data_IF_067492505158
#
_entry.id   IF_067492505158
#
_cell.length_a   1.000
_cell.length_b   1.000
_cell.length_c   1.000
_cell.angle_alpha   90.00
_cell.angle_beta   90.00
_cell.angle_gamma   90.00
#
_symmetry.space_group_name_H-M   'P 1'
#
loop_
_entity.id
_entity.type
_entity.pdbx_description
1 polymer ?
#
# COMPACT_ATOMS: atom_id res chain seq x y z
N UNK A 1 9.62 18.66 -5.46
CA UNK A 1 8.38 17.23 -6.02
C UNK A 1 7.65 17.43 -4.60
N UNK A 2 6.19 17.68 -4.99
CA UNK A 2 5.36 17.94 -3.96
C UNK A 2 4.44 16.37 -3.91
N UNK A 3 4.33 15.14 -3.32
CA UNK A 3 3.65 13.89 -3.45
C UNK A 3 2.56 14.11 -3.33
N UNK A 4 1.14 13.61 -4.17
CA UNK A 4 0.32 13.77 -3.85
C UNK A 4 0.07 12.14 -2.51
N UNK A 5 -0.84 12.45 -2.37
CA UNK A 5 -1.28 11.09 -1.23
C UNK A 5 -2.78 10.90 -1.73
N UNK A 6 -3.13 9.97 -1.50
CA UNK A 6 -4.61 9.51 -2.41
C UNK A 6 -4.88 8.28 -1.19
N UNK A 7 -5.90 8.35 -0.15
CA UNK A 7 -6.45 7.92 0.65
C UNK A 7 -7.95 7.32 0.08
N UNK A 8 -7.97 5.88 0.41
CA UNK A 8 -9.42 4.77 0.20
C UNK A 8 -9.05 3.94 0.87
N UNK A 9 -10.30 4.02 1.42
CA UNK A 9 -10.53 2.75 2.54
C UNK A 9 -11.55 1.26 2.06
N UNK A 10 -11.40 0.24 2.16
CA UNK A 10 -12.60 -0.48 1.66
C UNK A 10 -12.37 -1.46 3.18
N UNK A 11 -14.26 -2.30 3.13
CA UNK A 11 -14.47 -3.30 4.65
C UNK A 11 -14.24 -4.58 3.79
N UNK A 12 -13.62 -5.25 4.48
CA UNK A 12 -13.32 -6.73 4.92
C UNK A 12 -14.14 -7.28 5.45
N UNK A 13 -15.57 -7.84 4.61
CA UNK A 13 -16.42 -8.76 6.05
C UNK A 13 -15.65 -9.63 7.33
N UNK A 14 -16.33 -9.70 8.28
CA UNK A 14 -15.91 -10.40 8.71
C UNK A 14 -16.17 -12.38 8.19
N UNK A 15 -15.07 -13.00 8.73
CA UNK A 15 -15.86 -14.78 7.75
C UNK A 15 -14.43 -14.78 6.48
N UNK A 16 -14.34 -13.41 5.61
CA UNK A 16 -13.16 -13.50 4.61
C UNK A 16 -12.26 -14.42 4.45
N UNK A 17 -12.21 -15.19 3.56
CA UNK A 17 -10.76 -16.03 2.66
C UNK A 17 -10.15 -15.33 2.05
N UNK A 18 -10.88 -14.52 1.35
CA UNK A 18 -10.02 -13.52 0.06
C UNK A 18 -11.30 -12.08 0.03
N UNK A 19 -9.91 -11.17 -0.50
CA UNK A 19 -10.86 -10.04 -0.80
C UNK A 19 -9.90 -9.58 -1.98
N UNK A 20 -10.69 -8.32 -2.85
CA UNK A 20 -10.02 -8.51 -4.23
C UNK A 20 -10.60 -6.75 -4.66
N UNK A 21 -9.82 -5.90 -4.83
CA UNK A 21 -10.21 -4.85 -4.88
C UNK A 21 -9.29 -3.92 -5.88
N UNK A 22 -10.52 -3.79 -7.71
CA UNK A 22 -10.03 -3.53 -8.50
C UNK A 22 -9.96 -1.74 -8.05
N UNK A 23 -9.60 -0.92 -9.22
CA UNK A 23 -9.37 0.46 -9.64
C UNK A 23 -8.77 1.23 -8.43
N UNK A 24 -7.55 0.67 -7.92
CA UNK A 24 -6.61 1.55 -6.71
C UNK A 24 -6.16 3.00 -7.59
N UNK A 25 -6.40 2.75 -8.86
CA UNK A 25 -5.58 3.95 -9.69
C UNK A 25 -6.78 4.99 -9.49
N UNK A 26 -6.39 6.09 -9.42
CA UNK A 26 -7.01 7.41 -8.75
C UNK A 26 -6.81 8.42 -10.70
N UNK A 27 -8.26 8.13 -10.87
CA UNK A 27 -7.81 8.84 -12.48
C UNK A 27 -7.61 8.27 -12.97
N UNK A 28 -7.24 6.56 -13.01
CA UNK A 28 -6.61 6.63 -14.19
C UNK A 28 -4.53 6.34 -13.99
N UNK A 29 -4.11 7.50 -13.42
CA UNK A 29 -3.12 7.38 -12.70
C UNK A 29 -2.26 6.14 -11.63
N UNK A 30 -1.35 6.02 -12.29
CA UNK A 30 -0.58 4.41 -11.46
C UNK A 30 0.09 5.80 -10.77
N UNK A 31 -0.21 5.27 -9.08
CA UNK A 31 0.72 5.76 -8.03
C UNK A 31 2.24 5.39 -8.33
N UNK A 32 3.55 5.51 -8.16
CA UNK A 32 4.63 5.57 -7.86
C UNK A 32 5.04 4.56 -6.82
N UNK A 33 4.19 4.43 -5.59
CA UNK A 33 4.50 3.42 -4.18
C UNK A 33 2.82 3.24 -3.96
N UNK A 34 2.70 2.08 -3.34
CA UNK A 34 1.04 1.85 -2.40
C UNK A 34 2.15 1.56 -1.17
N UNK A 35 0.90 1.69 -0.21
CA UNK A 35 0.87 1.68 1.11
C UNK A 35 -0.43 0.48 1.76
N UNK A 36 -0.38 -0.09 2.24
CA UNK A 36 -1.41 -1.20 2.62
C UNK A 36 -1.54 -1.14 4.73
N UNK A 37 -2.58 -0.66 4.82
CA UNK A 37 -2.57 -0.98 6.38
C UNK A 37 -3.85 -1.77 6.44
N UNK A 38 -3.54 -2.57 7.34
CA UNK A 38 -5.27 -3.57 7.58
C UNK A 38 -5.31 -3.26 9.68
N UNK A 39 -6.30 -2.92 9.67
CA UNK A 39 -6.95 -2.37 10.94
C UNK A 39 -8.32 -3.05 11.20
N UNK A 40 -8.61 -3.33 12.31
CA UNK A 40 -9.98 -3.89 12.61
C UNK A 40 -11.48 -2.84 12.53
N UNK A 41 -12.06 -2.66 11.82
CA UNK A 41 -12.94 -1.74 11.65
C UNK A 41 -13.26 -0.94 13.20
N UNK A 42 -13.31 -1.90 14.23
CA UNK A 42 -13.78 -1.42 15.62
C UNK A 42 -12.40 -0.34 16.00
N UNK A 43 -11.33 -0.71 15.81
CA UNK A 43 -10.21 0.17 16.23
C UNK A 43 -9.75 1.43 15.15
N UNK A 44 -10.85 1.65 14.11
CA UNK A 44 -10.47 2.47 13.38
C UNK A 44 -11.71 3.69 13.41
N UNK A 45 -12.94 3.02 14.05
CA UNK A 45 -13.89 3.97 14.87
C UNK A 45 -13.41 4.49 15.83
N UNK A 46 -12.58 3.93 16.96
CA UNK A 46 -11.84 4.30 18.05
C UNK A 46 -12.44 3.99 19.33
N UNK A 47 -11.81 3.97 20.71
CA UNK A 47 -12.30 4.13 21.52
C UNK A 47 -10.94 4.31 22.63
N UNK A 48 -11.07 4.66 23.89
CA UNK A 48 -10.11 4.13 25.06
C UNK A 48 -8.90 3.61 24.83
N UNK A 49 -9.78 2.18 24.74
CA UNK A 49 -8.91 1.06 25.00
C UNK A 49 -8.47 0.69 23.86
N UNK A 50 -8.79 1.18 22.22
CA UNK A 50 -8.22 0.71 20.84
C UNK A 50 -7.66 1.93 20.48
N UNK A 51 -6.93 1.81 19.26
CA UNK A 51 -6.18 2.31 18.41
C UNK A 51 -6.26 2.27 16.91
N UNK A 52 -6.27 2.98 16.00
CA UNK A 52 -6.29 3.04 14.96
C UNK A 52 -4.84 2.88 14.36
N UNK A 53 -4.19 2.90 14.98
CA UNK A 53 -2.60 2.50 13.96
C UNK A 53 -2.05 1.32 14.49
N UNK A 54 -3.00 0.42 15.02
CA UNK A 54 -2.89 -0.95 15.48
C UNK A 54 -2.97 -1.94 14.16
N UNK A 55 -2.05 -1.81 12.92
CA UNK A 55 -1.92 -2.19 12.03
C UNK A 55 -1.49 -3.78 12.18
N UNK A 56 -2.72 -4.81 11.31
CA UNK A 56 -2.06 -6.29 12.01
C UNK A 56 -2.46 -6.85 10.93
N UNK A 57 -1.57 -8.24 10.48
CA UNK A 57 -1.78 -8.83 9.15
C UNK A 57 -3.10 -10.13 8.83
N UNK A 58 -3.95 -10.03 9.78
CA UNK A 58 -5.06 -10.79 10.13
C UNK A 58 -5.08 -12.04 9.16
N UNK A 59 -3.65 -13.09 9.38
CA UNK A 59 -3.15 -14.35 8.88
C UNK A 59 -2.95 -14.08 7.46
N UNK A 60 -2.87 -13.32 6.85
CA UNK A 60 -2.12 -13.11 5.06
C UNK A 60 -1.64 -14.10 4.66
N UNK A 61 -2.31 -15.08 3.74
CA UNK A 61 -1.65 -16.10 2.97
C UNK A 61 -0.65 -15.63 1.86
N UNK A 62 -1.69 -14.93 1.10
CA UNK A 62 -0.86 -14.23 0.12
C UNK A 62 -1.71 -13.49 -0.50
N UNK A 63 -0.45 -12.06 -0.98
CA UNK A 63 -0.86 -11.22 -1.45
C UNK A 63 -0.31 -10.80 -2.89
N UNK A 64 -1.47 -10.51 -4.25
CA UNK A 64 -0.96 -10.40 -4.95
C UNK A 64 -1.53 -9.43 -6.24
N UNK A 65 -0.63 -8.47 -6.45
CA UNK A 65 -0.81 -7.01 -7.34
C UNK A 65 -0.58 -7.05 -8.80
N UNK A 66 -1.35 -6.66 -9.26
CA UNK A 66 -1.49 -6.55 -10.82
C UNK A 66 -1.52 -5.00 -11.03
N UNK A 67 -0.71 -4.48 -12.40
CA UNK A 67 -0.92 -3.33 -12.92
C UNK A 67 -1.49 -3.97 -14.91
N UNK A 68 -2.30 -3.55 -14.99
CA UNK A 68 -2.67 -3.79 -16.12
C UNK A 68 -2.77 -5.18 -16.73
N UNK A 69 -3.31 -5.75 -15.73
CA UNK A 69 -2.80 -7.56 -15.79
C UNK A 69 -2.59 -8.01 -15.63
N UNK A 70 -1.01 -6.96 -15.56
CA UNK A 70 0.33 -7.80 -15.30
C UNK A 70 0.88 -8.09 -14.00
N UNK A 71 0.76 -9.19 -13.23
CA UNK A 71 1.36 -9.35 -12.40
C UNK A 71 2.83 -8.72 -11.88
N UNK A 72 2.71 -7.47 -10.78
CA UNK A 72 4.34 -7.26 -10.28
C UNK A 72 4.18 -7.51 -9.20
N UNK A 73 3.93 -7.83 -8.36
CA UNK A 73 3.69 -8.96 -7.06
C UNK A 73 2.69 -10.05 -7.04
N UNK A 74 3.49 -11.23 -6.16
CA UNK A 74 3.26 -12.17 -6.22
C UNK A 74 3.67 -12.96 -5.33
N UNK A 75 3.25 -12.33 -3.61
CA UNK A 75 3.86 -12.75 -2.65
C UNK A 75 3.11 -14.11 -2.06
N UNK A 76 3.64 -15.01 -1.24
CA UNK A 76 3.17 -16.16 -0.32
C UNK A 76 3.78 -16.30 0.80
N UNK A 77 3.09 -16.33 1.54
CA UNK A 77 3.55 -16.10 3.24
C UNK A 77 3.58 -17.79 3.59
N UNK A 78 4.23 -18.53 3.30
CA UNK A 78 4.30 -19.83 4.27
C UNK A 78 4.22 -19.75 5.84
N UNK A 79 3.74 -20.50 6.62
CA UNK A 79 4.06 -19.99 8.45
C UNK A 79 3.79 -19.16 8.85
N UNK A 80 3.35 -17.79 8.07
CA UNK A 80 2.88 -16.65 8.79
C UNK A 80 4.03 -15.92 8.38
N UNK A 81 5.55 -16.30 7.58
CA UNK A 81 6.77 -16.00 8.05
C UNK A 81 6.55 -14.73 6.54
N UNK A 82 6.59 -13.38 7.34
CA UNK A 82 6.51 -12.06 6.59
C UNK A 82 7.61 -11.45 6.62
N UNK A 83 8.80 -12.15 6.95
CA UNK A 83 10.10 -11.39 6.65
C UNK A 83 10.42 -10.41 5.19
N UNK A 84 10.30 -11.33 4.48
CA UNK A 84 10.62 -10.54 3.12
C UNK A 84 9.27 -9.45 3.05
N UNK A 85 8.51 -9.41 3.27
CA UNK A 85 7.57 -8.52 3.20
C UNK A 85 7.60 -7.15 3.96
N UNK A 86 8.74 -7.59 5.30
CA UNK A 86 9.05 -6.19 6.21
C UNK A 86 10.07 -6.14 5.67
N UNK A 87 11.23 -6.43 5.09
CA UNK A 87 12.12 -5.97 4.09
C UNK A 87 11.80 -5.25 2.66
N UNK A 88 10.86 -5.64 2.20
CA UNK A 88 10.57 -4.83 1.17
C UNK A 88 9.67 -3.92 2.05
N UNK A 89 9.07 -3.84 2.81
CA UNK A 89 8.30 -2.31 3.36
C UNK A 89 9.41 -1.42 3.63
N UNK A 90 10.40 -1.66 4.22
CA UNK A 90 11.35 -1.24 4.87
C UNK A 90 11.94 -0.29 3.61
N UNK A 91 12.77 -1.16 2.73
CA UNK A 91 13.51 -0.27 1.85
C UNK A 91 12.29 0.59 0.76
N UNK A 92 11.01 0.47 0.65
CA UNK A 92 10.09 1.03 0.14
C UNK A 92 9.84 2.27 0.67
N UNK A 93 10.06 2.34 1.96
CA UNK A 93 10.21 3.47 2.79
C UNK A 93 11.61 4.28 2.66
N UNK A 94 12.54 3.33 1.99
CA UNK A 94 13.77 4.67 2.05
C UNK A 94 14.94 3.94 3.39
N UNK A 95 14.30 2.80 3.97
CA UNK A 95 15.58 2.13 5.39
C UNK A 95 16.66 1.85 4.67
N UNK A 96 16.61 1.15 3.41
CA UNK A 96 18.49 0.77 2.94
C UNK A 96 19.37 1.38 2.42
N UNK A 97 19.02 2.56 1.89
CA UNK A 97 19.99 3.63 1.57
C UNK A 97 20.02 4.66 2.11
N UNK A 98 19.54 4.97 3.31
CA UNK A 98 20.02 6.23 4.49
C UNK A 98 20.63 5.20 5.91
N UNK A 99 21.21 6.49 6.68
CA UNK A 99 21.47 6.59 8.01
C UNK A 99 19.92 6.58 8.84
N UNK A 100 19.29 6.25 8.42
CA UNK A 100 18.11 6.26 8.94
C UNK A 100 16.88 5.15 9.23
N UNK A 101 17.44 4.77 10.35
CA UNK A 101 17.07 3.80 11.13
C UNK A 101 15.39 3.92 11.58
N UNK A 102 14.35 3.70 11.29
CA UNK A 102 12.86 4.09 11.52
C UNK A 102 12.49 3.12 13.24
N UNK A 103 13.73 2.56 13.80
CA UNK A 103 13.88 1.96 15.20
C UNK A 103 12.70 0.87 15.27
N UNK A 104 12.24 0.16 13.79
CA UNK A 104 11.04 -0.34 13.99
C UNK A 104 11.67 -1.66 13.64
N UNK A 105 11.84 -2.57 14.54
CA UNK A 105 11.98 -4.57 14.27
C UNK A 105 11.07 -5.15 14.08
N UNK A 106 11.28 -6.06 13.02
CA UNK A 106 10.60 -7.03 12.36
C UNK A 106 9.35 -7.31 13.76
N UNK A 107 9.91 -7.98 14.89
CA UNK A 107 8.94 -8.21 15.90
C UNK A 107 8.00 -7.26 16.32
N UNK A 108 8.56 -5.95 16.39
CA UNK A 108 7.49 -4.80 16.52
C UNK A 108 6.50 -4.71 15.69
N UNK A 109 7.11 -4.32 14.15
CA UNK A 109 6.39 -4.29 12.74
C UNK A 109 5.01 -5.37 12.97
N UNK A 110 5.49 -6.80 13.60
CA UNK A 110 4.49 -8.21 12.86
C UNK A 110 3.29 -7.83 13.93
N UNK A 111 3.77 -6.95 15.50
CA UNK A 111 3.06 -7.10 16.10
C UNK A 111 1.56 -6.34 16.39
N UNK A 112 1.77 -5.04 15.50
CA UNK A 112 0.94 -3.61 15.79
C UNK A 112 1.42 -2.87 14.87
N UNK A 113 2.49 -2.97 14.04
CA UNK A 113 2.90 -1.74 13.08
C UNK A 113 3.51 -2.33 11.81
N UNK A 114 1.98 -3.22 11.03
CA UNK A 114 2.35 -3.70 9.98
C UNK A 114 1.53 -3.30 8.65
N UNK A 115 2.60 -2.01 8.27
CA UNK A 115 2.33 -1.44 7.09
C UNK A 115 3.25 -2.33 6.10
N UNK A 116 2.59 -2.79 4.83
CA UNK A 116 2.93 -3.20 3.98
C UNK A 116 2.99 -2.25 2.65
N UNK A 117 4.53 -1.53 2.48
CA UNK A 117 4.25 -1.15 1.37
C UNK A 117 5.69 -1.36 -0.11
N UNK A 118 4.84 -1.10 -1.20
CA UNK A 118 5.14 -1.62 -2.22
C UNK A 118 5.20 -0.76 -3.37
N UNK A 119 6.36 -0.99 -4.02
CA UNK A 119 7.17 -0.21 -5.45
C UNK A 119 6.81 -0.54 -6.74
N UNK A 120 5.81 0.30 -6.93
CA UNK A 120 5.31 -0.26 -8.47
C UNK A 120 6.42 1.05 -9.44
N UNK A 121 6.56 2.00 -9.57
CA UNK A 121 7.46 3.20 -10.02
C UNK A 121 8.51 2.01 -11.23
N UNK A 122 9.04 1.04 -10.72
CA UNK A 122 9.91 0.29 -11.92
C UNK A 122 9.37 -0.75 -13.05
N UNK A 123 7.65 -0.19 -13.16
CA UNK A 123 6.99 -0.87 -14.41
C UNK A 123 7.46 -0.28 -15.76
N UNK A 124 8.00 -1.33 -16.55
CA UNK A 124 8.57 -0.80 -17.87
C UNK A 124 8.11 0.14 -19.07
N UNK A 125 6.97 0.81 -17.99
CA UNK A 125 6.44 1.92 -19.25
C UNK A 125 7.43 3.66 -18.94
N UNK A 126 8.08 3.65 -20.22
CA UNK A 126 9.19 5.08 -20.26
C UNK A 126 8.00 6.27 -20.35
N UNK A 127 7.00 5.93 -20.03
CA UNK A 127 5.88 7.08 -19.94
C UNK A 127 6.00 8.11 -17.98
N UNK A 128 6.42 9.43 -18.62
CA UNK A 128 6.07 10.10 -17.05
C UNK A 128 5.00 10.37 -16.90
N UNK A 129 4.14 9.55 -17.33
CA UNK A 129 2.73 9.64 -16.75
C UNK A 129 2.33 7.68 -16.91
N UNK A 130 2.32 7.23 -15.80
CA UNK A 130 2.03 5.79 -15.86
C UNK A 130 0.28 5.66 -16.11
N UNK A 131 -0.44 5.62 -17.15
CA UNK A 131 -1.69 5.20 -17.14
C UNK A 131 -2.58 4.05 -16.58
N UNK A 132 -2.94 3.60 -16.45
CA UNK A 132 -3.58 2.20 -15.72
C UNK A 132 -4.61 1.84 -14.82
N UNK A 133 -4.72 0.21 -14.44
CA UNK A 133 -5.54 -0.14 -13.45
C UNK A 133 -4.55 -0.76 -12.82
N UNK A 134 -4.85 -0.53 -11.61
CA UNK A 134 -4.36 -1.87 -10.22
C UNK A 134 -5.43 -2.55 -9.73
N UNK A 135 -5.22 -3.64 -9.46
CA UNK A 135 -6.18 -5.02 -8.78
C UNK A 135 -5.06 -5.29 -7.81
N UNK A 136 -5.62 -5.25 -6.98
CA UNK A 136 -5.14 -5.65 -5.60
C UNK A 136 -6.30 -6.76 -4.88
N UNK A 137 -5.33 -8.34 -4.76
CA UNK A 137 -5.88 -9.52 -4.37
C UNK A 137 -5.37 -9.96 -3.28
N UNK A 138 -5.92 -9.90 -2.00
CA UNK A 138 -5.47 -10.36 -0.80
C UNK A 138 -6.50 -11.85 -0.57
N UNK A 139 -5.40 -13.06 0.10
CA UNK A 139 -5.78 -14.78 0.53
C UNK A 139 -5.33 -14.59 2.50
N UNK A 140 -6.26 -14.84 2.84
CA UNK A 140 -5.86 -15.13 4.35
C UNK A 140 -5.65 -16.94 4.13
N UNK A 141 -5.24 -17.32 5.55
CA UNK A 141 -4.96 -18.99 5.51
C UNK A 141 -6.07 -19.69 6.63
N UNK A 142 -6.82 -18.38 7.46
CA UNK A 142 -8.04 -18.53 7.90
C UNK A 142 -9.10 -17.75 7.61
N UNK A 143 -10.29 -17.51 7.85
CA UNK A 143 -11.25 -16.46 8.07
C UNK A 143 -11.03 -15.34 8.75
N UNK A 144 -11.50 -13.85 8.62
CA UNK A 144 -10.63 -12.75 9.50
C UNK A 144 -12.06 -12.87 10.46
N UNK A 145 -11.02 -13.62 11.53
CA UNK A 145 -12.22 -13.03 13.38
C UNK A 145 -12.87 -11.52 13.52
N UNK A 146 -13.08 -10.52 12.76
CA UNK A 146 -13.24 -9.11 12.75
C UNK A 146 -13.68 -8.80 11.40
N UNK A 147 -14.58 -7.86 11.60
CA UNK A 147 -14.28 -6.98 10.01
C UNK A 147 -13.15 -5.75 10.26
N UNK A 148 -12.36 -6.03 8.91
CA UNK A 148 -11.08 -5.71 8.86
C UNK A 148 -11.44 -4.15 7.78
N UNK A 149 -10.64 -2.96 8.22
CA UNK A 149 -10.36 -1.90 7.40
C UNK A 149 -9.07 -2.40 6.68
N UNK A 150 -9.46 -2.25 5.00
CA UNK A 150 -7.97 -2.21 3.95
C UNK A 150 -7.94 -0.55 4.02
N UNK A 151 -7.07 0.20 4.66
CA UNK A 151 -6.22 1.55 4.09
C UNK A 151 -5.70 1.67 3.31
N UNK A 152 -5.66 2.48 1.88
CA UNK A 152 -4.63 1.79 0.74
C UNK A 152 -4.34 3.49 0.61
N UNK A 153 -3.09 4.06 0.42
CA UNK A 153 -2.78 4.79 0.40
C UNK A 153 -1.48 5.05 -1.13
N UNK A 154 -2.07 5.77 -2.09
CA UNK A 154 -1.35 5.51 -2.81
C UNK A 154 -0.35 7.07 -2.73
N UNK A 155 1.65 6.86 -3.20
CA UNK A 155 2.25 7.63 -3.51
C UNK A 155 1.89 8.56 -5.06
N UNK A 156 1.74 9.65 -5.35
CA UNK A 156 2.12 9.39 -6.87
C UNK A 156 3.31 10.81 -6.98
N UNK A 157 3.78 10.92 -7.73
CA UNK A 157 4.74 11.57 -8.43
C UNK A 157 4.17 12.61 -9.39
N UNK A 158 4.35 13.76 -9.02
CA UNK A 158 3.89 14.99 -10.11
C UNK A 158 4.92 15.51 -10.52
N UNK A 159 5.02 16.45 -11.49
CA UNK A 159 6.24 16.91 -11.83
C UNK A 159 5.68 18.49 -12.40
N UNK A 160 6.74 18.94 -11.97
CA UNK A 160 6.57 20.83 -12.45
C UNK A 160 6.80 21.27 -14.00
N UNK A 161 6.30 21.88 -14.54
CA UNK A 161 6.68 22.51 -15.82
C UNK A 161 6.86 23.99 -15.87
N UNK A 162 7.71 24.08 -16.60
CA UNK A 162 8.92 25.41 -16.53
C UNK A 162 8.36 25.94 -17.87
N UNK A 163 7.96 26.46 -18.45
CA UNK A 163 8.28 27.10 -19.96
C UNK A 163 8.99 28.00 -20.26
N UNK A 164 9.49 28.22 -21.21
CA UNK A 164 10.30 29.61 -21.64
C UNK A 164 10.07 30.70 -21.32
N UNK A 165 8.55 31.13 -21.03
CA UNK A 165 8.43 32.45 -20.54
C UNK A 165 8.95 32.44 -18.70
N UNK A 166 9.49 31.31 -18.45
CA UNK A 166 9.72 31.36 -16.65
C UNK A 166 7.59 30.82 -16.13
N UNK A 167 7.04 30.80 -16.55
CA UNK A 167 5.89 30.33 -16.10
C UNK A 167 6.02 28.96 -15.53
N UNK A 168 5.27 28.52 -14.73
CA UNK A 168 5.59 27.54 -13.73
C UNK A 168 4.05 26.76 -13.81
N UNK A 169 3.87 25.50 -14.39
CA UNK A 169 2.80 24.51 -14.63
C UNK A 169 2.91 23.64 -13.27
N UNK A 170 1.43 23.08 -12.67
CA UNK A 170 1.12 22.34 -12.21
C UNK A 170 0.70 21.30 -12.73
N UNK A 171 0.37 20.01 -13.68
CA UNK A 171 -0.10 19.63 -14.00
C UNK A 171 -0.76 18.72 -12.95
N UNK A 172 -2.09 19.65 -12.83
CA UNK A 172 -3.25 18.99 -11.55
C UNK A 172 -3.95 18.04 -12.08
N UNK A 173 -3.87 17.07 -12.39
CA UNK A 173 -5.02 15.97 -12.97
C UNK A 173 -6.23 15.88 -11.98
N UNK A 174 -7.36 16.10 -12.71
CA UNK A 174 -8.30 16.50 -12.14
C UNK A 174 -9.06 16.12 -10.62
#
# INVERSE_FOLDING_TARGET
MIPKLLPTARIIPTGSLSFAESSLSTYGHLPSKVILGLVKTSNQLGSYESSPFKFELFHLSSLYLKVNGQPIYSLSFSDQSYRLLYEMSMRTLGGDETTFENGLSYDKWIRDSSLICLDISGTPDLSLIKDGTIRLDLTFSQATDASVSLIIIGFQETFLEIDNSRAVFLPIAP
#
